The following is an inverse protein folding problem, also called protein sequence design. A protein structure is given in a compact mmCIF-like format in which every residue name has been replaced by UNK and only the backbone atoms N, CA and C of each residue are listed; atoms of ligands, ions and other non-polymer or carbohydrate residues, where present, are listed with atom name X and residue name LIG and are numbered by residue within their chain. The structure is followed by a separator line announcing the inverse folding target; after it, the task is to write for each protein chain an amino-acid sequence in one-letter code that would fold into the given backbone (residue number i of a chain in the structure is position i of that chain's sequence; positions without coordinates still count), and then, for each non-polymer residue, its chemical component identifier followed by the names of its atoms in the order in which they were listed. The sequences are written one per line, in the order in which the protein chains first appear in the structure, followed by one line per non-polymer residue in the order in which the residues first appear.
data_IF_528556757013
#
_entry.id   IF_528556757013
#
_cell.length_a   1.000
_cell.length_b   1.000
_cell.length_c   1.000
_cell.angle_alpha   90.00
_cell.angle_beta   90.00
_cell.angle_gamma   90.00
#
_symmetry.space_group_name_H-M   'P 1'
#
loop_
_entity.id
_entity.type
_entity.pdbx_description
1 polymer ?
#
# COMPACT_ATOMS: atom_id res chain seq x y z
N UNK A 1 -29.96 0.17 8.84
CA UNK A 1 -28.62 -0.23 9.45
C UNK A 1 -27.70 1.04 9.25
N UNK A 2 -27.26 1.04 11.30
CA UNK A 2 -26.94 2.49 11.04
C UNK A 2 -25.26 3.06 10.67
N UNK A 3 -25.23 4.04 9.76
CA UNK A 3 -23.98 4.56 10.08
C UNK A 3 -22.62 4.52 10.38
N UNK A 4 -22.87 4.26 11.82
CA UNK A 4 -21.80 3.36 12.27
C UNK A 4 -21.47 2.26 12.39
N UNK A 5 -22.45 1.29 12.22
CA UNK A 5 -22.23 -0.11 11.92
C UNK A 5 -21.59 -0.53 10.42
N UNK A 6 -21.74 0.39 10.29
CA UNK A 6 -21.18 0.39 8.31
C UNK A 6 -19.79 0.76 8.27
N UNK A 7 -19.42 2.00 9.51
CA UNK A 7 -18.07 2.30 9.42
C UNK A 7 -17.30 1.39 10.18
N UNK A 8 -17.74 0.73 11.30
CA UNK A 8 -17.36 -0.48 11.74
C UNK A 8 -16.87 -1.45 10.88
N UNK A 9 -18.05 -2.15 10.15
CA UNK A 9 -17.47 -3.11 9.52
C UNK A 9 -16.34 -3.25 8.09
N UNK A 10 -16.66 -1.52 7.82
CA UNK A 10 -15.49 -1.23 6.63
C UNK A 10 -14.10 -0.96 7.35
N UNK A 11 -14.00 -0.61 8.92
CA UNK A 11 -12.80 -0.55 9.09
C UNK A 11 -12.26 -2.25 9.89
N UNK A 12 -12.99 -2.83 9.77
CA UNK A 12 -12.38 -4.79 9.74
C UNK A 12 -11.98 -5.23 8.91
N UNK A 13 -12.73 -4.38 7.70
CA UNK A 13 -12.24 -5.45 6.36
C UNK A 13 -11.36 -4.58 5.72
N UNK A 14 -11.35 -3.39 6.09
CA UNK A 14 -10.09 -3.01 5.58
C UNK A 14 -9.79 -2.01 6.67
N UNK A 15 -8.49 -2.68 7.20
CA UNK A 15 -7.76 -2.09 8.47
C UNK A 15 -7.23 -0.77 8.26
N UNK A 16 -6.60 -0.31 7.08
CA UNK A 16 -5.91 0.30 6.80
C UNK A 16 -6.14 1.69 5.43
N UNK A 17 -7.53 1.14 5.16
CA UNK A 17 -8.38 2.28 4.32
C UNK A 17 -7.23 2.12 3.32
N UNK A 18 -6.56 0.88 3.05
CA UNK A 18 -5.55 0.64 1.46
C UNK A 18 -7.09 0.68 0.33
N UNK A 19 -8.46 -0.36 0.23
CA UNK A 19 -9.13 -0.95 -0.77
C UNK A 19 -9.95 0.57 -0.66
N UNK A 20 -10.19 1.39 0.06
CA UNK A 20 -10.99 2.53 0.04
C UNK A 20 -10.25 3.44 -0.84
N UNK A 21 -9.02 3.80 -0.28
CA UNK A 21 -7.88 4.34 -1.20
C UNK A 21 -7.89 4.05 -2.50
N UNK A 22 -7.71 2.91 -3.05
CA UNK A 22 -7.50 2.41 -4.48
C UNK A 22 -9.02 2.10 -5.03
N UNK A 23 -9.64 2.43 -4.47
CA UNK A 23 -11.01 2.74 -5.18
C UNK A 23 -11.38 3.80 -5.33
N UNK A 24 -11.04 5.32 -4.71
CA UNK A 24 -11.20 6.92 -5.44
C UNK A 24 -10.13 6.92 -5.96
N UNK A 25 -9.23 6.47 -6.60
CA UNK A 25 -8.06 6.47 -7.31
C UNK A 25 -8.48 5.88 -8.52
N UNK A 26 -8.96 4.42 -8.49
CA UNK A 26 -9.93 3.84 -9.39
C UNK A 26 -10.65 4.69 -10.48
N UNK A 27 -12.00 5.05 -9.62
CA UNK A 27 -12.79 5.19 -9.72
C UNK A 27 -12.22 7.18 -10.66
N UNK A 28 -11.65 8.12 -10.05
CA UNK A 28 -10.75 8.90 -10.78
C UNK A 28 -10.40 9.06 -12.33
N UNK A 29 -8.93 7.47 -12.38
CA UNK A 29 -8.60 7.44 -13.52
C UNK A 29 -9.87 6.94 -14.39
N UNK A 30 -10.80 5.73 -14.67
CA UNK A 30 -11.76 5.27 -14.84
C UNK A 30 -12.46 6.43 -15.51
N UNK A 31 -12.94 7.48 -14.53
CA UNK A 31 -13.94 8.71 -15.20
C UNK A 31 -13.04 9.76 -16.17
N UNK A 32 -11.49 10.03 -15.71
CA UNK A 32 -10.58 10.52 -17.06
C UNK A 32 -10.47 9.55 -18.14
N UNK A 33 -10.41 9.01 -18.04
CA UNK A 33 -10.02 7.71 -18.88
C UNK A 33 -11.72 7.55 -19.77
N UNK A 34 -12.71 7.37 -19.52
CA UNK A 34 -14.02 7.86 -20.62
C UNK A 34 -13.97 9.14 -21.15
N UNK A 35 -13.77 10.21 -20.86
CA UNK A 35 -13.47 11.74 -21.21
C UNK A 35 -12.48 11.33 -22.36
N UNK A 36 -11.00 10.46 -22.21
CA UNK A 36 -10.03 10.23 -23.05
C UNK A 36 -10.90 9.50 -24.08
N UNK A 37 -11.44 8.35 -23.94
CA UNK A 37 -12.16 7.92 -25.05
C UNK A 37 -12.99 8.27 -25.86
N UNK A 38 -14.01 9.28 -25.05
CA UNK A 38 -14.90 10.02 -26.12
C UNK A 38 -14.31 11.03 -27.20
N UNK A 39 -13.20 11.76 -26.23
CA UNK A 39 -12.69 12.51 -27.18
C UNK A 39 -11.44 12.06 -28.39
N UNK A 40 -10.84 11.18 -27.94
CA UNK A 40 -9.68 10.70 -29.22
C UNK A 40 -10.39 9.77 -30.16
N UNK A 41 -11.65 8.65 -29.68
CA UNK A 41 -12.33 7.37 -30.05
C UNK A 41 -11.08 6.65 -30.64
N UNK A 42 -10.09 6.08 -29.71
CA UNK A 42 -9.43 4.98 -29.94
C UNK A 42 -9.84 3.88 -31.05
N UNK A 43 -8.68 3.69 -31.70
CA UNK A 43 -9.53 2.07 -32.80
C UNK A 43 -10.04 1.13 -32.08
N UNK A 44 -9.36 0.59 -31.30
CA UNK A 44 -9.77 -0.40 -30.37
C UNK A 44 -10.41 -0.24 -29.08
N UNK A 45 -11.38 -0.54 -28.89
CA UNK A 45 -11.90 -0.57 -27.45
C UNK A 45 -11.16 -1.62 -26.74
N UNK A 46 -11.26 -2.59 -26.88
CA UNK A 46 -10.49 -3.52 -26.21
C UNK A 46 -9.38 -3.13 -25.94
N UNK A 47 -8.43 -2.76 -26.82
CA UNK A 47 -7.13 -2.35 -26.19
C UNK A 47 -7.05 -1.28 -25.43
N UNK A 48 -7.71 -0.14 -25.45
CA UNK A 48 -7.87 0.96 -24.94
C UNK A 48 -8.03 0.76 -23.08
N UNK A 49 -9.43 -0.36 -23.02
CA UNK A 49 -9.68 -0.62 -21.60
C UNK A 49 -8.88 -1.61 -21.25
N UNK A 50 -8.01 -2.60 -21.22
CA UNK A 50 -7.58 -3.84 -21.34
C UNK A 50 -6.00 -3.86 -19.70
N UNK A 51 -5.52 -2.39 -20.07
CA UNK A 51 -4.61 -2.06 -18.91
C UNK A 51 -4.97 -2.04 -17.59
N UNK A 52 -6.60 -1.90 -18.08
CA UNK A 52 -6.74 -1.37 -16.63
C UNK A 52 -7.12 -2.65 -15.50
N UNK A 53 -7.26 -3.69 -15.58
CA UNK A 53 -7.34 -5.20 -15.08
C UNK A 53 -5.99 -5.26 -14.62
N UNK A 54 -4.66 -4.57 -14.91
CA UNK A 54 -3.88 -4.93 -14.14
C UNK A 54 -3.56 -3.68 -13.61
N UNK A 55 -4.12 -2.57 -13.76
CA UNK A 55 -3.72 -1.31 -12.94
C UNK A 55 -3.75 -0.92 -11.35
N UNK A 56 -5.10 -2.22 -11.15
CA UNK A 56 -5.03 -2.37 -9.28
C UNK A 56 -3.47 -2.82 -9.07
N UNK A 57 -2.77 -3.04 -9.50
CA UNK A 57 -1.31 -4.00 -9.06
C UNK A 57 -0.74 -2.46 -8.68
N UNK A 58 -0.45 -1.67 -9.45
CA UNK A 58 0.19 -0.24 -8.90
C UNK A 58 0.06 0.10 -7.20
N UNK A 59 -0.79 -0.39 -6.45
CA UNK A 59 -1.53 -0.09 -5.22
C UNK A 59 -1.49 -1.56 -4.47
N UNK A 60 -1.04 -2.49 -4.81
CA UNK A 60 0.21 -3.56 -4.03
C UNK A 60 1.15 -2.45 -3.37
N UNK A 61 0.71 -3.05 -1.72
CA UNK A 61 1.61 -3.17 -1.04
C UNK A 61 3.16 -3.82 -0.96
N UNK A 62 3.56 -4.34 -1.60
CA UNK A 62 4.73 -4.81 -1.60
C UNK A 62 5.45 -3.88 -2.73
N UNK A 63 4.95 -3.09 -3.17
CA UNK A 63 5.64 -2.09 -3.79
C UNK A 63 5.61 -0.31 -3.16
N UNK A 64 7.17 -0.57 -2.69
CA UNK A 64 7.96 0.20 -1.54
C UNK A 64 7.90 1.52 -1.86
N UNK A 65 8.41 1.60 -2.93
CA UNK A 65 8.93 3.13 -3.58
C UNK A 65 7.82 3.87 -4.98
N UNK A 66 8.21 5.27 -4.81
CA UNK A 66 7.08 5.36 -6.53
C UNK A 66 7.92 5.09 -7.61
N UNK A 67 9.58 4.65 -7.48
CA UNK A 67 10.10 4.39 -8.70
C UNK A 67 9.75 2.80 -8.80
N UNK A 68 9.51 1.89 -7.86
CA UNK A 68 9.23 0.62 -8.33
C UNK A 68 8.00 0.66 -9.19
N UNK A 69 6.68 1.01 -8.59
CA UNK A 69 5.43 1.71 -8.89
C UNK A 69 5.19 1.99 -10.41
N UNK A 70 5.75 3.46 -10.81
CA UNK A 70 6.13 3.68 -12.35
C UNK A 70 6.92 3.10 -13.11
N UNK A 71 7.80 2.00 -12.35
CA UNK A 71 8.53 1.26 -13.46
C UNK A 71 7.86 -0.05 -13.55
N UNK A 72 6.98 -0.61 -12.71
CA UNK A 72 5.78 -1.67 -12.96
C UNK A 72 4.57 -0.96 -13.97
N UNK A 73 4.09 -0.06 -14.02
CA UNK A 73 2.85 0.72 -15.29
C UNK A 73 3.95 0.30 -16.19
N UNK A 74 4.82 0.71 -16.42
CA UNK A 74 5.75 0.87 -17.84
C UNK A 74 6.30 -0.73 -18.07
N UNK A 75 6.35 -1.36 -17.84
CA UNK A 75 6.49 -2.84 -18.07
C UNK A 75 5.17 -3.19 -18.21
N UNK A 76 4.42 -3.21 -17.51
CA UNK A 76 3.24 -3.40 -17.87
C UNK A 76 2.36 -2.63 -19.37
N UNK A 77 2.63 -1.31 -19.78
CA UNK A 77 1.81 -1.03 -21.04
C UNK A 77 3.13 -1.62 -21.99
N UNK A 78 4.41 -1.65 -22.29
CA UNK A 78 5.10 -2.15 -23.10
C UNK A 78 4.73 -3.71 -22.97
N UNK A 79 4.85 -4.67 -22.22
CA UNK A 79 4.23 -6.02 -22.30
C UNK A 79 2.91 -6.45 -22.58
N UNK A 80 1.59 -5.89 -22.19
CA UNK A 80 0.86 -5.79 -23.22
C UNK A 80 0.90 -4.95 -24.35
N UNK A 81 1.28 -4.53 -24.95
CA UNK A 81 1.41 -3.88 -26.28
C UNK A 81 2.05 -4.76 -27.37
N UNK A 82 3.04 -5.92 -26.64
CA UNK A 82 3.58 -6.53 -27.09
C UNK A 82 3.27 -7.95 -27.03
N UNK A 83 2.27 -8.37 -26.21
CA UNK A 83 1.42 -9.70 -26.23
C UNK A 83 -0.25 -9.38 -27.39
N UNK A 84 -0.35 -8.77 -27.07
CA UNK A 84 -1.69 -7.84 -27.57
C UNK A 84 -1.39 -7.78 -28.88
N UNK A 85 -0.01 -7.18 -29.83
CA UNK A 85 -0.03 -7.09 -30.96
C UNK A 85 0.55 -8.42 -31.52
N UNK A 86 1.57 -9.37 -31.14
CA UNK A 86 2.01 -10.49 -31.75
C UNK A 86 0.91 -11.51 -31.23
N UNK A 87 0.12 -11.33 -30.49
CA UNK A 87 -1.12 -12.30 -30.17
C UNK A 87 -1.90 -12.77 -31.80
N UNK A 88 -1.88 -11.09 -31.42
CA UNK A 88 -3.43 -10.50 -32.33
C UNK A 88 -2.52 -11.79 -34.20
N UNK A 89 -1.35 -10.88 -34.65
CA UNK A 89 -0.75 -11.48 -35.69
C UNK A 89 -0.52 -12.91 -35.56
N UNK A 90 -0.19 -13.79 -34.63
CA UNK A 90 0.01 -15.10 -35.02
C UNK A 90 -1.29 -15.87 -34.92
N UNK A 91 -2.14 -15.46 -34.22
CA UNK A 91 -3.51 -15.91 -33.99
C UNK A 91 -4.08 -17.11 -35.24
N UNK A 92 -4.02 -16.56 -36.42
CA UNK A 92 -4.24 -17.04 -37.68
C UNK A 92 -4.08 -18.53 -37.54
N UNK A 93 -2.37 -18.53 -37.26
CA UNK A 93 -1.76 -19.91 -37.13
C UNK A 93 -2.24 -20.76 -36.07
N UNK A 94 -3.55 -21.52 -35.72
CA UNK A 94 -3.38 -22.21 -35.00
C UNK A 94 -2.53 -23.00 -33.78
N UNK A 95 -1.92 -23.54 -34.95
CA UNK A 95 -0.77 -24.85 -34.08
C UNK A 95 0.56 -23.90 -33.67
N UNK A 96 0.75 -23.17 -34.57
CA UNK A 96 2.29 -22.24 -34.18
C UNK A 96 1.74 -21.35 -32.80
N UNK A 97 0.43 -20.85 -33.01
CA UNK A 97 0.16 -20.33 -31.56
C UNK A 97 0.00 -20.72 -30.22
N UNK A 98 -0.08 -22.14 -30.34
CA UNK A 98 0.26 -22.80 -29.17
C UNK A 98 1.22 -22.65 -28.72
N UNK A 99 2.01 -22.94 -29.43
CA UNK A 99 3.58 -23.41 -29.06
C UNK A 99 4.43 -21.48 -28.87
N UNK A 100 3.85 -20.61 -29.50
CA UNK A 100 4.21 -19.48 -29.25
C UNK A 100 3.52 -18.67 -28.05
N UNK A 101 2.39 -18.98 -27.38
CA UNK A 101 1.67 -18.40 -26.38
C UNK A 101 2.88 -19.22 -25.15
N UNK A 102 3.07 -20.35 -25.34
CA UNK A 102 4.04 -21.25 -24.13
C UNK A 102 5.00 -20.62 -24.16
N UNK A 103 5.68 -20.15 -25.31
CA UNK A 103 6.81 -19.27 -25.41
C UNK A 103 7.23 -18.26 -24.36
N UNK A 104 5.79 -17.24 -25.26
CA UNK A 104 5.63 -16.03 -24.51
C UNK A 104 5.53 -15.90 -23.23
N UNK A 105 4.77 -16.97 -22.58
CA UNK A 105 4.60 -17.29 -21.25
C UNK A 105 5.60 -17.43 -20.50
N UNK A 106 6.45 -18.79 -20.58
CA UNK A 106 8.06 -18.78 -20.20
C UNK A 106 8.77 -17.40 -19.93
N UNK A 107 8.76 -16.84 -20.98
CA UNK A 107 9.58 -15.43 -20.95
C UNK A 107 9.00 -14.41 -20.04
N UNK A 108 8.00 -14.08 -20.25
CA UNK A 108 7.16 -12.81 -19.01
C UNK A 108 6.73 -13.67 -18.00
N UNK A 109 6.87 -14.72 -17.93
CA UNK A 109 7.39 -14.91 -16.33
C UNK A 109 8.70 -15.62 -15.41
N UNK A 110 9.55 -15.36 -16.24
CA UNK A 110 11.09 -15.35 -16.20
C UNK A 110 11.17 -13.83 -15.69
N UNK A 111 10.94 -12.97 -16.84
CA UNK A 111 11.15 -11.54 -16.89
C UNK A 111 10.33 -10.91 -14.62
N UNK A 112 9.17 -11.46 -14.96
CA UNK A 112 8.15 -11.17 -14.01
C UNK A 112 9.16 -11.63 -12.23
N UNK A 113 9.35 -13.16 -12.54
CA UNK A 113 10.31 -13.26 -11.59
C UNK A 113 11.57 -12.98 -11.01
N UNK A 114 12.38 -12.08 -12.13
CA UNK A 114 13.65 -11.82 -12.20
C UNK A 114 13.31 -10.00 -11.39
N UNK A 115 12.05 -9.39 -12.11
CA UNK A 115 11.98 -7.93 -11.74
C UNK A 115 11.28 -7.68 -10.54
N UNK A 116 10.04 -8.56 -10.24
CA UNK A 116 8.72 -8.52 -9.71
C UNK A 116 8.14 -9.88 -9.00
N UNK A 117 9.37 -10.22 -8.60
CA UNK A 117 8.96 -11.61 -7.52
C UNK A 117 7.72 -11.87 -6.83
N UNK A 118 7.54 -10.68 -6.23
CA UNK A 118 6.60 -10.81 -5.42
C UNK A 118 5.15 -10.80 -5.96
N UNK A 119 4.72 -10.25 -7.46
CA UNK A 119 3.90 -10.04 -8.15
C UNK A 119 3.75 -11.92 -9.41
N UNK A 120 4.17 -12.93 -8.60
CA UNK A 120 3.60 -13.93 -9.61
C UNK A 120 3.23 -14.01 -10.26
N UNK A 121 2.08 -13.79 -10.11
CA UNK A 121 0.86 -13.89 -10.75
C UNK A 121 0.68 -12.61 -11.98
N UNK A 122 1.38 -11.75 -11.96
CA UNK A 122 1.69 -10.66 -13.12
C UNK A 122 1.69 -11.35 -14.83
N UNK A 123 2.27 -12.18 -14.67
CA UNK A 123 2.56 -13.35 -15.94
C UNK A 123 1.21 -13.83 -16.38
N UNK A 124 0.37 -14.11 -15.71
CA UNK A 124 -0.55 -14.98 -16.31
C UNK A 124 -1.79 -13.93 -16.51
N UNK A 125 -1.89 -12.35 -15.70
CA UNK A 125 -2.88 -11.67 -16.16
C UNK A 125 -2.27 -10.69 -17.53
N UNK A 126 -0.47 -10.16 -17.80
CA UNK A 126 -0.47 -10.17 -18.69
C UNK A 126 -1.13 -10.57 -19.82
N UNK A 127 -1.07 -11.78 -20.13
CA UNK A 127 -1.67 -13.28 -20.74
C UNK A 127 -2.76 -12.98 -21.42
N UNK A 128 -3.68 -13.00 -20.20
CA UNK A 128 -5.26 -12.66 -19.94
C UNK A 128 -5.23 -11.55 -20.85
N UNK A 129 -5.13 -10.40 -20.41
CA UNK A 129 -4.95 -8.94 -20.88
C UNK A 129 -4.97 -8.83 -22.12
N UNK A 130 -3.56 -9.87 -22.69
CA UNK A 130 -3.28 -9.66 -24.58
C UNK A 130 -4.06 -10.27 -25.18
N UNK A 131 -4.55 -11.62 -24.79
CA UNK A 131 -5.55 -12.24 -25.23
C UNK A 131 -7.02 -11.99 -25.32
N UNK A 132 -7.09 -10.72 -24.60
CA UNK A 132 -8.75 -10.31 -25.19
C UNK A 132 -9.00 -9.53 -26.54
N UNK A 133 -7.80 -9.26 -27.24
CA UNK A 133 -7.73 -8.80 -28.47
C UNK A 133 -7.87 -9.87 -29.66
N UNK A 134 -7.59 -11.19 -29.01
CA UNK A 134 -7.55 -12.09 -30.26
C UNK A 134 -9.13 -12.21 -30.98
N UNK A 135 -10.26 -12.13 -30.34
CA UNK A 135 -11.55 -11.71 -31.02
C UNK A 135 -11.47 -10.79 -32.69
N UNK A 136 -10.74 -9.66 -32.74
CA UNK A 136 -10.93 -8.26 -33.50
C UNK A 136 -10.58 -9.00 -35.04
N UNK A 137 -11.33 -8.52 -36.10
CA UNK A 137 -11.25 -8.44 -37.31
C UNK A 137 -11.03 -7.15 -37.90
N UNK A 138 -10.45 -7.49 -39.21
CA UNK A 138 -10.07 -8.68 -40.42
C UNK A 138 -8.67 -9.36 -38.68
N UNK A 139 -8.66 -10.44 -39.73
CA UNK A 139 -7.17 -11.35 -38.76
C UNK A 139 -5.63 -10.77 -39.57
N UNK A 140 -4.88 -10.24 -38.38
CA UNK A 140 -3.63 -10.28 -38.85
C UNK A 140 -3.22 -9.20 -39.86
N UNK A 141 -4.00 -7.90 -39.91
CA UNK A 141 -3.85 -6.69 -40.48
C UNK A 141 -2.93 -5.55 -39.87
N UNK A 142 -1.84 -5.19 -40.07
CA UNK A 142 -0.77 -4.05 -39.41
C UNK A 142 -1.39 -2.51 -38.78
N UNK A 143 -2.43 -2.68 -39.70
CA UNK A 143 -3.31 -1.06 -39.55
C UNK A 143 -4.14 -1.68 -37.89
N UNK A 144 -4.96 -2.65 -37.77
CA UNK A 144 -5.53 -2.62 -36.48
C UNK A 144 -4.50 -3.55 -35.27
N UNK A 145 -3.26 -3.74 -36.08
CA UNK A 145 -1.99 -4.04 -34.95
C UNK A 145 -1.89 -2.57 -34.20
N UNK A 146 -1.19 -1.16 -35.55
CA UNK A 146 -1.19 -0.38 -35.13
C UNK A 146 -1.72 0.47 -33.96
N UNK A 147 -3.31 0.18 -34.46
CA UNK A 147 -4.56 0.68 -33.78
C UNK A 147 -4.27 0.44 -31.98
N UNK A 148 -4.20 -1.28 -32.09
CA UNK A 148 -3.81 -1.69 -30.56
C UNK A 148 -2.88 -0.90 -30.02
N UNK A 149 -1.55 -0.63 -30.26
CA UNK A 149 -0.37 -0.23 -30.00
C UNK A 149 -0.60 1.32 -29.76
N UNK A 150 -1.38 2.37 -30.05
CA UNK A 150 -1.63 3.83 -30.21
C UNK A 150 -3.07 3.64 -28.93
N UNK A 151 -3.53 2.83 -29.21
CA UNK A 151 -5.03 2.92 -28.13
C UNK A 151 -4.52 2.24 -26.61
N UNK A 152 -3.49 1.36 -26.67
CA UNK A 152 -2.94 0.91 -25.37
C UNK A 152 -2.08 2.19 -24.56
N UNK A 153 -1.23 3.00 -25.81
CA UNK A 153 -0.55 3.75 -25.70
C UNK A 153 -1.18 4.89 -24.96
N UNK A 154 -2.29 5.47 -25.48
CA UNK A 154 -3.27 6.33 -25.53
C UNK A 154 -3.46 6.34 -23.44
N UNK A 155 -4.35 5.14 -23.28
CA UNK A 155 -5.02 5.16 -22.09
C UNK A 155 -3.58 4.53 -21.13
N UNK A 156 -2.62 4.11 -21.14
CA UNK A 156 -1.58 4.13 -19.90
C UNK A 156 -0.92 5.39 -19.54
N UNK A 157 -0.72 6.59 -20.80
CA UNK A 157 -0.07 7.86 -20.97
C UNK A 157 -0.82 8.56 -19.87
N UNK A 158 -2.73 8.21 -19.87
CA UNK A 158 -3.40 9.32 -19.16
C UNK A 158 -3.45 8.48 -17.99
N UNK A 159 -3.39 7.01 -17.52
CA UNK A 159 -3.72 6.65 -16.34
C UNK A 159 -2.29 6.81 -15.80
N UNK A 160 -1.09 7.14 -16.25
CA UNK A 160 -0.04 7.39 -16.04
C UNK A 160 0.17 9.30 -15.50
N UNK A 161 -0.95 10.09 -16.21
CA UNK A 161 -1.01 11.19 -15.68
C UNK A 161 -1.71 11.57 -14.64
N UNK A 162 -2.73 10.45 -14.18
CA UNK A 162 -4.21 10.49 -13.06
C UNK A 162 -3.56 9.87 -12.05
N UNK A 163 -2.66 9.31 -12.06
CA UNK A 163 -1.89 8.94 -10.84
C UNK A 163 -0.80 9.69 -10.45
N UNK A 164 -0.25 10.42 -11.34
CA UNK A 164 0.85 11.51 -10.99
C UNK A 164 0.09 12.65 -10.04
N UNK A 165 -1.41 12.69 -10.33
CA UNK A 165 -1.65 14.10 -10.51
C UNK A 165 -2.23 13.70 -9.22
N UNK A 166 -2.75 12.59 -8.51
CA UNK A 166 -4.15 12.61 -7.86
C UNK A 166 -3.07 12.67 -6.25
N UNK A 167 -4.05 13.10 -5.05
CA UNK A 167 -3.22 13.48 -4.29
C UNK A 167 -2.60 12.09 -3.11
N UNK A 168 -1.95 12.47 -2.87
CA UNK A 168 -0.92 11.49 -2.12
C UNK A 168 -1.56 11.44 -0.33
N UNK A 169 -2.36 9.98 -0.50
CA UNK A 169 -3.44 9.97 0.91
C UNK A 169 -2.65 8.54 1.62
N UNK A 170 -0.93 8.22 1.50
CA UNK A 170 -0.47 7.26 1.73
C UNK A 170 -0.43 7.47 3.56
N UNK A 171 -0.45 9.15 3.79
CA UNK A 171 0.12 8.99 5.32
C UNK A 171 -1.19 8.86 6.25
N UNK A 172 -2.62 8.32 5.31
CA UNK A 172 -3.50 7.55 6.49
C UNK A 172 -3.40 6.32 6.30
N UNK A 173 -3.35 5.67 5.67
CA UNK A 173 -2.82 4.04 5.25
C UNK A 173 -1.69 4.26 6.72
N UNK A 174 -0.37 4.92 7.01
CA UNK A 174 0.74 4.86 7.33
C UNK A 174 -0.20 4.89 9.02
N UNK A 175 -0.63 5.80 9.19
CA UNK A 175 -0.91 6.85 9.95
C UNK A 175 -1.93 5.37 11.30
N UNK A 176 -2.80 4.75 10.70
CA UNK A 176 -3.76 3.58 10.74
C UNK A 176 -3.10 2.56 10.97
N UNK A 177 -2.05 1.72 10.85
CA UNK A 177 -1.33 1.16 10.29
C UNK A 177 -0.37 1.25 12.23
N UNK A 178 0.11 2.29 12.27
CA UNK A 178 0.72 2.55 13.50
C UNK A 178 -0.15 2.72 14.62
N UNK A 179 -1.66 3.29 14.34
CA UNK A 179 -2.72 2.84 15.32
C UNK A 179 -3.18 1.54 15.77
N UNK A 180 -3.27 0.78 14.81
CA UNK A 180 -2.83 -0.60 14.88
C UNK A 180 -2.01 -1.53 15.72
N UNK A 181 -0.82 -1.21 15.25
CA UNK A 181 0.41 -1.76 15.91
C UNK A 181 0.43 -1.13 17.98
N UNK A 182 0.48 0.31 17.57
CA UNK A 182 -0.20 0.82 18.91
C UNK A 182 -0.81 0.21 20.00
N UNK A 183 -1.87 -0.23 19.24
CA UNK A 183 -2.89 -1.44 20.10
C UNK A 183 -2.77 -2.63 20.10
N UNK A 184 -1.81 -3.03 19.30
CA UNK A 184 -1.19 -4.35 19.95
C UNK A 184 -0.22 -4.48 21.06
N UNK A 185 0.49 -3.16 20.66
CA UNK A 185 1.52 -3.00 22.25
C UNK A 185 0.67 -3.07 23.62
N UNK A 186 -0.12 -2.13 23.00
CA UNK A 186 -0.94 -2.04 24.75
C UNK A 186 -1.47 -3.03 25.00
N UNK A 187 -2.16 -4.07 23.95
CA UNK A 187 -2.74 -5.64 24.42
C UNK A 187 -1.69 -6.42 25.13
N UNK A 188 -0.22 -6.23 24.53
CA UNK A 188 0.46 -6.75 25.19
C UNK A 188 1.17 -6.40 26.80
N UNK A 189 0.92 -5.17 26.53
CA UNK A 189 1.01 -4.68 27.85
C UNK A 189 0.82 -5.11 29.06
N UNK A 190 -1.05 -4.81 28.43
CA UNK A 190 -2.44 -5.32 29.52
C UNK A 190 -1.65 -6.94 30.05
N UNK A 191 -1.48 -7.89 28.53
CA UNK A 191 -1.27 -9.21 29.19
C UNK A 191 0.00 -9.20 29.76
N UNK A 192 1.20 -9.12 29.91
CA UNK A 192 2.33 -8.97 30.62
C UNK A 192 1.69 -8.21 31.74
N UNK A 193 1.12 -7.37 31.75
CA UNK A 193 0.54 -6.98 33.56
C UNK A 193 -0.45 -8.19 34.22
N UNK A 194 -1.19 -8.64 33.62
CA UNK A 194 -2.24 -9.65 33.66
C UNK A 194 -1.72 -11.33 33.84
N UNK A 195 -0.48 -11.56 33.64
CA UNK A 195 0.33 -12.57 33.23
C UNK A 195 -0.48 -13.91 32.48
N UNK A 196 -1.42 -12.98 31.72
CA UNK A 196 -1.77 -13.81 30.10
C UNK A 196 -0.98 -14.16 29.74
N UNK A 197 -0.72 -15.97 29.29
CA UNK A 197 -0.14 -16.03 28.12
C UNK A 197 -0.35 -15.92 26.29
N UNK A 198 -1.20 -14.94 26.12
CA UNK A 198 -1.37 -14.38 24.81
C UNK A 198 -0.59 -13.58 24.42
N UNK A 199 -0.27 -13.70 23.04
CA UNK A 199 1.06 -13.05 21.92
C UNK A 199 0.43 -13.01 21.16
N UNK A 200 0.52 -11.67 20.62
CA UNK A 200 0.04 -10.60 19.57
C UNK A 200 0.99 -9.93 18.68
N UNK A 201 2.21 -11.07 19.09
CA UNK A 201 3.63 -10.59 18.00
C UNK A 201 3.23 -10.93 16.95
N UNK A 202 2.28 -11.89 15.92
CA UNK A 202 1.98 -12.11 14.79
C UNK A 202 1.49 -10.75 14.09
N UNK A 203 0.65 -10.45 15.04
CA UNK A 203 -0.57 -9.39 13.98
C UNK A 203 0.59 -7.89 14.49
N UNK A 204 1.64 -7.76 15.71
CA UNK A 204 2.33 -6.73 15.35
C UNK A 204 3.05 -6.38 14.64
N UNK A 205 3.85 -7.52 14.00
CA UNK A 205 4.99 -7.24 13.30
C UNK A 205 4.17 -7.31 11.51
N UNK A 206 2.91 -7.83 11.86
CA UNK A 206 2.27 -7.21 10.23
C UNK A 206 1.69 -5.92 10.38
N UNK A 207 1.15 -5.30 11.70
CA UNK A 207 1.46 -3.86 11.55
C UNK A 207 2.22 -2.74 11.18
N UNK A 208 3.40 -3.32 11.88
CA UNK A 208 4.62 -2.89 11.84
C UNK A 208 5.32 -2.69 10.54
N UNK A 209 5.05 -4.00 9.44
CA UNK A 209 5.48 -4.18 7.79
C UNK A 209 5.10 -3.51 7.35
N UNK A 210 3.66 -3.09 7.79
CA UNK A 210 2.96 -2.08 6.89
C UNK A 210 3.29 -0.62 7.00
N UNK A 211 3.62 -0.33 8.23
CA UNK A 211 3.99 1.43 8.60
C UNK A 211 5.16 1.34 7.88
N UNK A 212 6.12 -0.02 8.08
CA UNK A 212 7.75 0.46 7.00
C UNK A 212 7.64 0.44 5.34
N UNK A 213 6.39 -0.17 5.18
CA UNK A 213 6.33 -0.25 3.41
C UNK A 213 5.80 1.05 3.11
N UNK A 214 4.62 1.37 3.56
CA UNK A 214 4.03 2.77 3.46
C UNK A 214 5.10 4.14 3.86
N UNK A 215 5.80 3.74 4.49
CA UNK A 215 6.75 5.02 5.01
C UNK A 215 7.38 6.06 3.81
N UNK A 216 8.30 4.79 2.37
CA UNK A 216 8.75 5.52 1.40
C UNK A 216 8.05 5.75 0.68
N UNK A 217 6.73 5.92 0.43
CA UNK A 217 5.76 6.31 -0.36
C UNK A 217 5.00 7.77 0.21
N UNK A 218 5.50 8.54 1.60
CA UNK A 218 5.14 9.19 2.18
C UNK A 218 5.61 10.77 1.36
N UNK A 219 4.54 11.84 1.34
CA UNK A 219 5.38 12.86 1.16
C UNK A 219 6.39 13.15 1.88
N UNK A 220 7.70 14.42 1.41
CA UNK A 220 8.59 14.40 1.43
C UNK A 220 8.59 15.27 3.35
N UNK A 221 7.51 16.31 2.85
CA UNK A 221 7.28 16.87 4.55
C UNK A 221 7.06 16.28 5.77
N UNK A 222 6.69 15.08 5.36
CA UNK A 222 6.15 14.03 6.87
C UNK A 222 6.88 13.04 6.91
N UNK A 223 8.22 12.83 6.33
CA UNK A 223 9.43 11.67 5.99
C UNK A 223 10.04 11.73 7.55
N UNK A 224 10.57 13.02 7.63
CA UNK A 224 11.33 12.55 9.03
C UNK A 224 10.31 12.28 10.71
N UNK A 225 9.30 12.85 10.72
CA UNK A 225 8.37 13.15 11.71
C UNK A 225 7.99 11.48 11.83
N UNK A 226 7.26 11.19 10.45
CA UNK A 226 6.88 9.48 10.43
C UNK A 226 8.29 8.75 11.15
N UNK A 227 9.07 8.82 10.34
CA UNK A 227 10.10 7.82 10.59
C UNK A 227 11.08 7.89 12.52
N UNK A 228 10.82 9.03 12.83
CA UNK A 228 11.22 9.39 14.02
C UNK A 228 10.01 8.89 14.76
N UNK A 229 9.01 9.07 14.86
CA UNK A 229 7.50 8.22 15.23
C UNK A 229 7.78 6.63 15.63
N UNK A 230 7.79 6.39 13.86
CA UNK A 230 8.02 4.54 14.19
C UNK A 230 9.00 4.38 15.09
N UNK A 231 10.03 4.63 14.83
CA UNK A 231 11.48 4.46 15.65
C UNK A 231 11.15 4.37 16.65
N UNK A 232 10.56 5.41 17.89
CA UNK A 232 11.12 5.51 19.11
C UNK A 232 9.58 4.64 19.72
N UNK A 233 8.37 4.65 18.90
CA UNK A 233 7.71 3.17 19.23
C UNK A 233 7.71 2.01 19.62
N UNK A 234 9.00 1.85 18.26
CA UNK A 234 9.67 0.21 17.94
C UNK A 234 10.30 0.09 19.16
N UNK A 235 10.86 1.18 19.54
CA UNK A 235 12.56 1.15 20.51
C UNK A 235 11.58 0.87 22.14
N UNK A 236 10.12 1.20 21.79
CA UNK A 236 9.52 1.42 23.46
C UNK A 236 9.20 0.12 23.43
N UNK A 237 8.55 -1.03 22.62
CA UNK A 237 8.19 -1.92 22.03
C UNK A 237 9.46 -3.19 22.52
N UNK A 238 10.52 -2.83 22.07
CA UNK A 238 11.50 -3.74 21.80
C UNK A 238 12.16 -3.86 23.92
N UNK A 239 12.32 -2.37 24.25
CA UNK A 239 12.29 -2.38 25.70
C UNK A 239 11.53 -2.91 26.26
N UNK A 240 9.88 -2.86 26.45
CA UNK A 240 9.03 -3.50 27.36
C UNK A 240 9.50 -5.13 26.89
N UNK A 241 9.59 -5.87 25.70
CA UNK A 241 10.21 -6.99 25.99
C UNK A 241 11.30 -7.20 26.59
N UNK A 242 12.11 -6.45 26.76
CA UNK A 242 13.25 -6.98 27.56
C UNK A 242 12.75 -6.18 28.95
N UNK A 243 11.80 -5.89 29.61
CA UNK A 243 12.10 -5.38 31.00
C UNK A 243 11.45 -6.63 31.60
N UNK A 244 10.93 -7.16 30.62
CA UNK A 244 10.49 -8.77 31.83
C UNK A 244 11.73 -9.19 32.87
N UNK A 245 12.96 -8.85 32.57
CA UNK A 245 14.00 -9.09 33.68
C UNK A 245 14.59 -7.84 34.73
N UNK A 246 13.90 -7.42 34.18
CA UNK A 246 13.99 -6.03 35.38
C UNK A 246 12.54 -6.20 36.66
N UNK A 247 12.67 -5.64 38.00
CA UNK A 247 11.26 -5.86 38.55
C UNK A 247 10.34 -4.82 38.05
N UNK A 248 9.33 -5.99 37.84
CA UNK A 248 7.45 -4.85 36.96
C UNK A 248 7.37 -4.26 38.00
N UNK A 249 7.48 -2.76 37.38
CA UNK A 249 6.86 -1.75 38.70
C UNK A 249 5.59 -1.88 37.41
N UNK A 250 4.49 -2.04 38.07
CA UNK A 250 3.48 -2.15 37.18
C UNK A 250 2.38 -1.11 37.29
N UNK A 251 2.82 0.39 37.74
CA UNK A 251 2.22 1.18 37.86
C UNK A 251 3.50 2.00 36.31
N UNK A 252 4.31 1.85 36.77
CA UNK A 252 4.96 2.51 35.46
C UNK A 252 4.54 1.77 33.93
N UNK A 253 4.07 0.64 34.18
CA UNK A 253 3.50 0.44 32.83
C UNK A 253 2.14 0.67 32.33
N UNK A 254 1.39 0.59 33.67
CA UNK A 254 0.23 1.29 33.03
C UNK A 254 0.00 2.89 32.87
N UNK A 255 1.10 3.50 33.33
CA UNK A 255 1.76 4.56 32.69
C UNK A 255 2.02 4.79 31.05
N UNK A 256 2.68 3.70 30.82
CA UNK A 256 2.75 3.81 29.48
C UNK A 256 1.91 3.43 29.01
N UNK A 257 0.90 2.25 28.54
CA UNK A 257 -0.37 2.25 28.10
C UNK A 257 -1.28 3.43 28.11
N UNK A 258 -1.41 3.73 28.91
CA UNK A 258 -2.04 5.13 29.20
C UNK A 258 -1.79 6.24 28.08
N UNK A 259 -0.39 6.68 28.08
CA UNK A 259 0.10 7.23 26.94
C UNK A 259 -0.15 6.89 25.59
N UNK A 260 0.20 5.52 25.43
CA UNK A 260 -0.19 4.93 24.33
C UNK A 260 -1.52 5.08 23.46
N UNK A 261 -2.45 4.76 24.35
CA UNK A 261 -4.23 4.83 24.40
C UNK A 261 -4.10 6.29 23.96
N UNK A 262 -3.33 7.24 24.49
CA UNK A 262 -3.79 8.70 24.58
C UNK A 262 -3.40 9.54 22.79
N UNK A 263 -2.08 8.66 22.58
CA UNK A 263 -1.65 8.83 21.55
C UNK A 263 -2.33 8.47 20.07
N UNK A 264 -2.80 7.21 20.84
CA UNK A 264 -3.71 6.45 19.40
C UNK A 264 -5.08 7.35 19.31
N UNK A 265 -5.84 7.41 20.35
CA UNK A 265 -6.95 8.73 20.19
C UNK A 265 -6.37 9.58 19.41
N UNK A 266 -5.93 10.45 19.51
CA UNK A 266 -5.09 11.60 19.54
C UNK A 266 -4.99 11.41 17.57
N UNK A 267 -4.42 10.08 17.28
CA UNK A 267 -3.78 10.07 15.95
C UNK A 267 -5.38 9.32 14.79
N UNK A 268 -6.28 9.16 15.88
CA UNK A 268 -7.88 9.23 15.01
C UNK A 268 -8.09 10.38 14.19
N UNK A 269 -7.98 11.67 15.14
CA UNK A 269 -8.91 12.82 14.96
C UNK A 269 -7.69 14.19 14.33
N UNK A 270 -5.98 13.43 14.13
CA UNK A 270 -4.99 14.55 14.34
C UNK A 270 -4.44 15.17 15.28
N UNK A 271 -4.87 15.23 15.96
CA UNK A 271 -4.68 16.46 17.41
C UNK A 271 -3.53 16.33 17.61
N UNK A 272 -2.56 17.19 17.93
CA UNK A 272 -1.72 16.85 18.99
C UNK A 272 -2.10 16.70 20.53
N UNK A 273 -1.18 15.79 20.92
CA UNK A 273 -1.11 15.38 22.32
C UNK A 273 -1.23 16.15 23.63
N UNK A 274 -0.30 16.99 23.40
CA UNK A 274 0.60 17.60 24.14
C UNK A 274 2.36 16.78 24.57
N UNK A 275 2.40 16.77 26.06
CA UNK A 275 3.58 16.10 26.61
C UNK A 275 3.07 14.49 27.37
N UNK A 276 3.55 13.32 27.12
CA UNK A 276 3.20 12.37 28.51
C UNK A 276 3.35 13.09 29.48
N UNK A 277 2.22 12.37 30.51
CA UNK A 277 1.91 12.36 31.44
C UNK A 277 2.63 11.19 32.05
N UNK A 278 3.77 11.52 33.47
CA UNK A 278 4.32 10.33 34.05
C UNK A 278 3.43 9.95 35.19
N UNK A 279 2.59 9.00 35.69
CA UNK A 279 2.37 8.51 37.07
C UNK A 279 3.31 8.49 38.20
N UNK A 280 4.58 8.08 37.45
CA UNK A 280 5.62 7.87 38.61
C UNK A 280 6.84 7.80 37.51
N UNK A 281 8.50 8.27 38.60
CA UNK A 281 9.34 8.87 38.05
C UNK A 281 10.01 7.64 37.81
N UNK A 282 10.51 7.50 36.39
CA UNK A 282 11.23 6.18 35.91
C UNK A 282 12.31 5.83 37.02
N UNK A 283 12.97 4.44 37.11
CA UNK A 283 13.79 4.25 38.21
C UNK A 283 14.89 3.52 37.61
N UNK A 284 14.72 2.92 36.72
CA UNK A 284 15.63 1.88 35.68
C UNK A 284 16.17 2.49 34.75
N UNK A 285 17.52 2.28 34.30
CA UNK A 285 17.43 2.55 32.79
C UNK A 285 16.69 2.48 31.25
N UNK A 286 15.91 1.46 31.35
CA UNK A 286 15.15 0.77 30.61
C UNK A 286 13.44 1.43 30.70
N UNK A 287 13.82 2.28 32.16
CA UNK A 287 12.47 3.05 32.41
C UNK A 287 12.35 4.29 31.93
N UNK A 288 13.93 4.70 32.28
CA UNK A 288 13.89 6.15 31.62
C UNK A 288 14.05 6.27 29.96
N UNK A 289 14.42 5.21 29.70
CA UNK A 289 14.76 5.27 27.99
C UNK A 289 13.20 4.95 27.11
N UNK A 290 12.35 4.04 27.50
CA UNK A 290 11.31 3.84 27.75
C UNK A 290 10.49 5.58 27.17
N UNK A 291 11.00 6.27 28.96
CA UNK A 291 10.12 7.38 28.73
C UNK A 291 10.54 8.44 28.21
N UNK A 292 12.34 8.66 27.61
CA UNK A 292 12.11 9.91 26.55
C UNK A 292 11.67 9.29 25.24
N UNK A 293 11.68 7.76 24.87
CA UNK A 293 10.94 7.69 23.54
C UNK A 293 9.77 7.87 23.80
N UNK A 294 8.76 7.86 24.51
CA UNK A 294 7.13 8.52 24.32
C UNK A 294 7.43 9.71 24.36
N UNK A 295 8.27 10.26 24.96
CA UNK A 295 8.48 12.26 24.76
C UNK A 295 8.66 12.66 23.65
N UNK A 296 9.73 11.55 22.96
CA UNK A 296 10.08 12.07 21.47
C UNK A 296 8.76 11.66 20.77
N UNK A 297 8.09 10.20 20.90
CA UNK A 297 7.58 10.27 19.92
C UNK A 297 5.69 11.24 19.92
N UNK A 298 5.60 12.08 20.98
CA UNK A 298 4.67 12.72 21.44
C UNK A 298 4.93 14.21 20.45
N UNK A 299 6.94 14.57 20.71
CA UNK A 299 7.23 15.46 20.32
C UNK A 299 6.71 15.54 18.71
N UNK A 300 6.98 14.25 17.95
CA UNK A 300 6.90 14.31 16.74
C UNK A 300 5.56 14.27 16.23
N UNK A 301 4.69 13.31 16.72
CA UNK A 301 3.53 13.78 16.41
C UNK A 301 2.73 14.53 16.14
N UNK A 302 3.23 15.67 17.21
CA UNK A 302 2.49 17.08 17.36
C UNK A 302 3.17 18.20 16.17
N UNK A 303 4.20 17.68 15.80
CA UNK A 303 5.02 18.30 14.80
C UNK A 303 4.57 17.81 13.42
N UNK A 304 4.20 16.28 13.39
CA UNK A 304 3.47 15.98 12.43
C UNK A 304 1.74 16.51 12.06
N UNK A 305 1.86 16.72 13.20
CA UNK A 305 0.20 17.20 13.01
C UNK A 305 -0.21 19.11 12.24
N UNK A 306 0.99 19.67 13.03
CA UNK A 306 0.95 20.99 12.39
C UNK A 306 1.12 21.10 10.73
N UNK A 307 2.52 19.92 10.77
CA UNK A 307 2.79 19.78 9.09
C UNK A 307 1.56 19.36 8.03
N UNK A 308 0.27 19.03 9.01
CA UNK A 308 -0.76 18.72 8.05
C UNK A 308 -1.87 19.92 7.80
N UNK A 309 -1.61 20.73 8.51
CA UNK A 309 -2.11 21.83 8.86
C UNK A 309 -1.43 22.59 7.90
N UNK A 310 -0.65 22.72 7.60
CA UNK A 310 0.22 23.40 7.15
C UNK A 310 0.34 23.50 5.28
#
# INVERSE_FOLDING_TARGET
MSISKFKQWLDEVDPYSLQRITLYKCLFVATVEVYVYWLFQPVSFLAFFSPFFLLSLYEAPVLSTYKEKEWLLIFIAIAVMLISVSFYLVYPFRGIFFFFSVFVFAVTYFYVLKYFYALKSLAMLLLATGAVVLSTEPPANLEVAYGFISSTALSMTFALICLRIFPNMYLIIWNKALQKFIQYLEKDIVSAINKTHENHTGEEILHLGMVRNYRRLLPKKYTMQTYRMGVNIRNIQHALDNLYYEAKNELFWYGVKNNLYLLRMNMNTYTPCGGPDSPIEPQTQLQHYIWECLQKAFAHWNKLCLLRQS
#
